data_IF_110766808559
#
_entry.id   IF_110766808559
#
_cell.length_a   1.000
_cell.length_b   1.000
_cell.length_c   1.000
_cell.angle_alpha   90.00
_cell.angle_beta   90.00
_cell.angle_gamma   90.00
#
_symmetry.space_group_name_H-M   'P 1'
#
loop_
_entity.id
_entity.type
_entity.pdbx_description
1 polymer ?
#
# COMPACT_ATOMS: atom_id res chain seq x y z
N UNK A 1 -19.12 6.35 -6.43
CA UNK A 1 -18.63 4.86 -6.31
C UNK A 1 -19.41 4.43 -4.44
N UNK A 2 -20.53 3.57 -4.78
CA UNK A 2 -21.41 3.49 -3.44
C UNK A 2 -19.99 2.46 -2.85
N UNK A 3 -19.96 2.63 -1.90
CA UNK A 3 -19.67 1.48 -0.95
C UNK A 3 -20.97 0.43 -0.63
N UNK A 4 -20.81 -0.44 -1.00
CA UNK A 4 -22.16 -1.86 -0.31
C UNK A 4 -21.29 -2.51 0.58
N UNK A 5 -21.78 -2.31 1.97
CA UNK A 5 -20.81 -3.45 3.24
C UNK A 5 -20.34 -4.76 2.91
N UNK A 6 -20.88 -5.26 1.28
CA UNK A 6 -19.99 -6.64 1.42
C UNK A 6 -18.93 -6.56 0.15
N UNK A 7 -18.96 -5.80 -0.88
CA UNK A 7 -18.24 -6.01 -1.61
C UNK A 7 -17.42 -4.73 -2.54
N UNK A 8 -16.14 -4.67 -3.00
CA UNK A 8 -15.52 -3.11 -3.67
C UNK A 8 -16.57 -3.74 -4.54
N UNK A 9 -17.36 -3.61 -5.22
CA UNK A 9 -17.73 -3.09 -6.54
C UNK A 9 -17.04 -2.20 -7.44
N UNK A 10 -16.30 -2.35 -8.06
CA UNK A 10 -16.15 -2.07 -9.49
C UNK A 10 -16.87 -1.71 -10.37
N UNK A 11 -17.57 -0.85 -9.83
CA UNK A 11 -19.07 -0.09 -11.17
C UNK A 11 -17.42 -0.06 -12.14
N UNK A 12 -18.09 -0.40 -13.68
CA UNK A 12 -17.08 -0.49 -15.03
C UNK A 12 -15.68 -0.02 -14.56
N UNK A 13 -14.59 -0.65 -14.82
CA UNK A 13 -13.50 -0.08 -14.89
C UNK A 13 -13.26 1.04 -16.04
N UNK A 14 -12.80 1.85 -15.68
CA UNK A 14 -12.56 3.50 -17.09
C UNK A 14 -11.90 2.83 -18.24
N UNK A 15 -12.21 2.98 -19.76
CA UNK A 15 -11.82 2.35 -20.34
C UNK A 15 -10.02 2.90 -21.03
N UNK A 16 -9.19 2.22 -21.00
CA UNK A 16 -8.44 2.60 -21.33
C UNK A 16 -7.87 3.33 -22.54
N UNK A 17 -7.24 4.86 -22.58
CA UNK A 17 -6.54 5.83 -23.69
C UNK A 17 -6.08 4.94 -24.91
N UNK A 18 -6.54 5.64 -26.20
CA UNK A 18 -5.45 4.86 -27.29
C UNK A 18 -3.99 5.28 -27.13
N UNK A 19 -3.80 5.89 -26.75
CA UNK A 19 -2.11 5.76 -25.99
C UNK A 19 -1.68 4.80 -24.59
N UNK A 20 -2.90 4.48 -23.67
CA UNK A 20 -2.41 3.56 -22.59
C UNK A 20 -2.87 1.87 -23.68
N UNK A 21 -3.40 1.96 -24.66
CA UNK A 21 -3.60 0.94 -25.99
C UNK A 21 -2.19 0.15 -26.52
N UNK A 22 -1.35 1.30 -26.37
CA UNK A 22 -0.05 1.14 -26.78
C UNK A 22 0.87 0.78 -26.17
N UNK A 23 1.09 0.63 -24.54
CA UNK A 23 2.04 0.33 -23.90
C UNK A 23 1.54 -1.25 -23.60
N UNK A 24 2.92 -2.38 -23.91
CA UNK A 24 2.77 -3.00 -23.79
C UNK A 24 2.05 -3.99 -22.28
N UNK A 25 2.26 -3.38 -21.23
CA UNK A 25 1.38 -3.66 -20.45
C UNK A 25 -0.22 -3.26 -20.07
N UNK A 26 -0.71 -3.07 -20.87
CA UNK A 26 -2.43 -2.54 -20.62
C UNK A 26 -2.91 -3.84 -21.41
N UNK A 27 -2.79 -4.91 -21.13
CA UNK A 27 -3.12 -6.05 -20.99
C UNK A 27 -3.77 -6.47 -19.60
N UNK A 28 -2.90 -6.06 -19.13
CA UNK A 28 -3.24 -6.21 -17.55
C UNK A 28 -3.95 -5.51 -16.54
N UNK A 29 -4.44 -4.55 -17.44
CA UNK A 29 -5.38 -3.73 -16.89
C UNK A 29 -6.38 -4.57 -16.95
N UNK A 30 -7.35 -5.37 -17.29
CA UNK A 30 -8.33 -5.86 -17.30
C UNK A 30 -8.45 -7.05 -16.93
N UNK A 31 -7.25 -7.57 -16.30
CA UNK A 31 -7.32 -8.50 -15.25
C UNK A 31 -8.41 -8.67 -14.17
N UNK A 32 -9.20 -9.58 -14.24
CA UNK A 32 -10.05 -9.19 -12.86
C UNK A 32 -9.46 -8.97 -11.10
N UNK A 33 -9.94 -7.87 -10.51
CA UNK A 33 -9.44 -7.88 -9.66
C UNK A 33 -9.73 -8.40 -8.34
N UNK A 34 -9.04 -9.88 -8.07
CA UNK A 34 -9.67 -10.80 -7.09
C UNK A 34 -10.03 -10.27 -5.66
N UNK A 35 -10.95 -11.08 -4.84
CA UNK A 35 -11.35 -10.43 -3.73
C UNK A 35 -9.95 -10.69 -2.48
N UNK A 36 -9.38 -10.03 -1.68
CA UNK A 36 -9.19 -10.96 -0.05
C UNK A 36 -9.31 -11.55 0.10
N UNK A 37 -8.79 -12.71 0.62
CA UNK A 37 -8.83 -13.90 1.73
C UNK A 37 -9.69 -13.07 3.03
N UNK A 38 -10.87 -14.53 2.73
CA UNK A 38 -12.00 -14.42 3.60
C UNK A 38 -11.77 -13.86 5.32
N UNK A 39 -10.88 -14.51 5.55
CA UNK A 39 -10.00 -13.78 6.99
C UNK A 39 -9.85 -12.25 6.56
N UNK A 40 -10.08 -12.04 5.93
CA UNK A 40 -9.39 -10.00 5.68
C UNK A 40 -10.51 -9.50 5.69
N UNK A 41 -11.05 -10.08 4.57
CA UNK A 41 -12.71 -9.43 4.55
C UNK A 41 -13.31 -9.66 5.91
N UNK A 42 -13.44 -10.33 6.73
CA UNK A 42 -14.01 -10.41 8.80
C UNK A 42 -13.65 -9.43 8.79
N UNK A 43 -12.11 -9.13 8.78
CA UNK A 43 -11.59 -8.14 9.69
C UNK A 43 -11.48 -6.50 9.07
N UNK A 44 -11.79 -6.08 8.04
CA UNK A 44 -12.25 -5.08 7.71
C UNK A 44 -13.70 -4.90 7.83
N UNK A 45 -14.47 -5.82 8.40
CA UNK A 45 -15.89 -5.70 8.57
C UNK A 45 -16.31 -4.17 9.10
N UNK A 46 -17.68 -4.25 9.61
CA UNK A 46 -17.95 -3.74 10.30
C UNK A 46 -17.79 -2.76 11.74
N UNK A 47 -17.53 -4.37 12.41
CA UNK A 47 -16.36 -4.25 13.42
C UNK A 47 -14.96 -3.73 13.78
N UNK A 48 -14.95 -2.38 14.59
CA UNK A 48 -13.59 -2.48 14.71
C UNK A 48 -12.60 -2.92 15.58
N UNK A 49 -11.37 -3.21 15.28
CA UNK A 49 -10.69 -3.98 16.20
C UNK A 49 -10.42 -3.90 17.54
N UNK A 50 -10.01 -4.21 18.16
CA UNK A 50 -10.09 -4.08 19.92
C UNK A 50 -8.95 -3.06 20.03
N UNK A 51 -8.81 -2.72 20.37
CA UNK A 51 -7.40 -1.13 20.98
C UNK A 51 -6.62 -2.17 21.54
N UNK A 52 -6.66 -3.18 22.53
CA UNK A 52 -5.50 -3.84 22.97
C UNK A 52 -4.81 -4.90 22.16
N UNK A 53 -5.14 -4.90 21.01
CA UNK A 53 -4.59 -5.12 19.55
C UNK A 53 -4.36 -4.57 18.57
N UNK A 54 -4.08 -2.88 18.85
CA UNK A 54 -3.55 -1.98 17.87
C UNK A 54 -2.16 -1.71 17.81
N UNK A 55 -1.31 -1.86 17.37
CA UNK A 55 0.35 -1.50 17.09
C UNK A 55 0.87 -0.07 17.30
N UNK A 56 0.52 0.21 18.90
CA UNK A 56 0.90 1.76 19.04
C UNK A 56 2.24 2.13 18.15
N UNK A 57 2.24 3.08 17.52
CA UNK A 57 3.41 3.60 17.09
C UNK A 57 4.39 3.67 17.34
N UNK A 58 5.01 3.86 18.94
CA UNK A 58 6.17 3.57 19.83
C UNK A 58 6.70 2.24 20.12
N UNK A 59 5.62 1.37 19.28
CA UNK A 59 6.43 -0.06 19.09
C UNK A 59 6.60 -0.59 17.83
N UNK A 60 6.68 0.12 16.63
CA UNK A 60 6.38 -0.24 15.48
C UNK A 60 7.71 -0.85 15.06
N UNK A 61 8.52 -1.20 15.58
CA UNK A 61 9.50 -1.88 15.49
C UNK A 61 9.12 -3.28 15.88
N UNK A 62 8.27 -3.65 16.19
CA UNK A 62 7.25 -5.31 16.44
C UNK A 62 7.44 -5.96 15.04
N UNK A 63 6.55 -4.91 13.58
CA UNK A 63 6.60 -5.44 12.73
C UNK A 63 7.74 -5.46 11.84
N UNK A 64 9.15 -5.80 12.38
CA UNK A 64 10.62 -6.73 11.64
C UNK A 64 10.87 -7.11 13.01
N UNK A 65 10.03 -7.84 13.81
CA UNK A 65 10.79 -8.97 14.66
C UNK A 65 9.53 -10.32 13.96
N UNK A 66 10.34 -11.20 14.45
CA UNK A 66 9.32 -12.86 14.24
C UNK A 66 8.06 -12.41 14.57
N UNK A 67 7.91 -12.06 16.05
CA UNK A 67 6.84 -11.69 16.73
C UNK A 67 5.38 -10.65 16.24
N UNK A 68 5.62 -10.06 14.89
CA UNK A 68 4.69 -9.39 13.96
C UNK A 68 3.71 -10.74 13.34
N UNK A 69 3.55 -11.80 13.35
CA UNK A 69 2.82 -12.71 12.83
C UNK A 69 1.43 -13.08 13.91
N UNK A 70 1.78 -12.36 15.39
CA UNK A 70 0.87 -12.22 15.83
C UNK A 70 0.08 -10.89 15.76
N UNK A 71 -0.07 -10.38 15.65
CA UNK A 71 -0.50 -8.88 14.87
C UNK A 71 -1.64 -9.61 14.14
N UNK A 72 -2.86 -8.57 14.51
CA UNK A 72 -4.02 -8.55 13.95
C UNK A 72 -4.45 -7.70 13.25
N UNK A 73 -5.25 -8.68 11.86
CA UNK A 73 -5.85 -7.23 11.11
C UNK A 73 -6.62 -6.75 11.54
N UNK A 74 -7.19 -5.86 10.86
CA UNK A 74 -8.35 -4.90 11.54
C UNK A 74 -8.33 -3.58 11.44
N UNK A 75 -9.28 -2.29 11.91
CA UNK A 75 -9.22 -1.38 11.68
C UNK A 75 -9.98 -0.70 13.20
N UNK A 76 -9.46 0.35 13.27
CA UNK A 76 -10.37 1.01 14.56
C UNK A 76 -10.21 2.84 14.41
N UNK A 77 -10.86 3.46 15.27
CA UNK A 77 -10.41 4.58 15.72
C UNK A 77 -9.88 4.69 17.11
N UNK A 78 -8.69 5.26 17.09
CA UNK A 78 -8.41 5.29 18.41
C UNK A 78 -8.68 6.19 19.71
N UNK A 79 -8.38 6.28 20.54
CA UNK A 79 -9.25 7.53 21.88
C UNK A 79 -8.40 8.40 21.51
N UNK A 80 -8.02 9.04 20.99
CA UNK A 80 -7.47 10.41 20.74
C UNK A 80 -8.47 10.73 19.20
N UNK A 81 -9.34 9.62 18.85
CA UNK A 81 -9.60 10.37 17.30
C UNK A 81 -8.56 10.10 15.78
N UNK A 82 -7.74 9.32 15.99
CA UNK A 82 -6.85 9.12 15.35
C UNK A 82 -7.56 7.70 14.81
N UNK A 83 -6.88 7.15 13.21
CA UNK A 83 -7.49 5.63 13.15
C UNK A 83 -5.96 4.83 13.05
N UNK A 84 -6.31 4.01 13.20
CA UNK A 84 -5.39 2.67 12.91
C UNK A 84 -6.30 1.61 11.41
N UNK A 85 -5.49 1.13 10.96
CA UNK A 85 -5.36 -0.10 10.28
C UNK A 85 -4.39 -1.38 10.05
N UNK A 86 -4.43 -2.03 10.02
CA UNK A 86 -2.91 -3.31 10.02
C UNK A 86 -4.12 -4.58 9.02
N UNK A 87 -3.43 -4.64 7.92
CA UNK A 87 -3.66 -5.53 6.98
C UNK A 87 -2.59 -6.78 6.68
N UNK A 88 -2.67 -8.06 6.57
CA UNK A 88 -1.96 -8.90 6.28
C UNK A 88 -2.23 -9.07 5.12
N UNK A 89 -1.36 -9.51 4.01
CA UNK A 89 -1.73 -10.08 2.51
C UNK A 89 -0.59 -11.06 2.75
N UNK A 90 -0.78 -12.44 2.16
CA UNK A 90 0.31 -13.37 2.06
C UNK A 90 0.29 -13.12 0.61
N UNK A 91 1.31 -13.56 -0.11
CA UNK A 91 1.63 -13.27 -1.62
C UNK A 91 2.79 -14.68 -1.79
N UNK A 92 1.55 -15.56 -1.91
CA UNK A 92 2.57 -16.66 -2.78
C UNK A 92 2.84 -16.70 -3.77
N UNK A 93 3.88 -17.65 -4.44
CA UNK A 93 4.81 -17.61 -5.96
C UNK A 93 5.59 -16.43 -5.39
N UNK A 94 5.36 -14.88 -5.05
CA UNK A 94 6.14 -13.94 -5.05
C UNK A 94 7.62 -14.00 -4.66
N UNK A 95 8.73 -14.20 -5.32
CA UNK A 95 10.12 -13.64 -5.41
C UNK A 95 10.12 -12.56 -4.79
N UNK A 96 11.40 -12.36 -4.24
CA UNK A 96 11.84 -11.15 -3.77
C UNK A 96 12.54 -9.97 -4.42
N UNK A 97 13.15 -10.71 -6.29
CA UNK A 97 13.80 -9.98 -6.75
C UNK A 97 11.96 -9.50 -7.69
N UNK A 98 10.93 -9.97 -7.42
CA UNK A 98 9.92 -9.21 -7.95
C UNK A 98 9.20 -7.94 -7.38
N UNK A 99 9.17 -8.20 -5.86
CA UNK A 99 9.16 -7.16 -5.21
C UNK A 99 9.92 -6.24 -4.78
N UNK A 100 11.18 -6.13 -5.22
CA UNK A 100 12.80 -5.28 -5.84
C UNK A 100 12.18 -4.50 -6.68
N UNK A 101 11.78 -5.29 -8.12
CA UNK A 101 11.18 -4.35 -9.03
C UNK A 101 10.11 -3.70 -9.20
N UNK A 102 8.94 -4.16 -8.55
CA UNK A 102 7.56 -4.06 -8.49
C UNK A 102 8.04 -1.81 -7.96
N UNK A 103 8.15 -1.49 -6.82
CA UNK A 103 8.24 0.05 -6.47
C UNK A 103 8.90 0.71 -7.90
N UNK A 104 10.20 -0.23 -8.74
CA UNK A 104 10.39 0.81 -9.69
C UNK A 104 9.65 1.23 -10.73
N UNK A 105 9.18 -0.23 -11.33
CA UNK A 105 7.79 -0.37 -12.23
C UNK A 105 6.37 0.74 -12.13
N UNK A 106 5.90 0.77 -10.71
CA UNK A 106 4.69 1.18 -10.57
C UNK A 106 5.28 2.71 -11.02
N UNK A 107 6.63 3.66 -10.42
CA UNK A 107 6.74 4.84 -10.20
C UNK A 107 7.30 4.91 -11.53
N UNK A 108 7.63 4.53 -12.77
CA UNK A 108 7.73 4.65 -13.97
C UNK A 108 6.93 5.60 -14.76
N UNK A 109 7.67 6.78 -14.76
CA UNK A 109 7.01 8.11 -15.57
C UNK A 109 6.64 7.76 -17.18
N UNK A 110 7.29 6.72 -18.02
CA UNK A 110 7.45 6.63 -19.53
C UNK A 110 5.91 5.67 -19.97
N UNK A 111 5.43 5.20 -18.22
CA UNK A 111 3.89 4.36 -18.89
C UNK A 111 2.92 5.19 -18.76
N UNK A 112 3.12 6.79 -18.20
CA UNK A 112 2.07 7.75 -18.11
C UNK A 112 0.97 7.54 -17.30
N UNK A 113 1.28 6.90 -15.89
CA UNK A 113 0.37 6.09 -14.82
C UNK A 113 -0.11 4.86 -15.41
N UNK A 114 -0.24 4.25 -16.37
CA UNK A 114 -0.92 3.30 -16.27
C UNK A 114 -0.43 2.40 -15.86
N UNK A 115 0.68 2.20 -15.40
CA UNK A 115 1.21 1.11 -13.97
C UNK A 115 0.50 1.00 -12.84
N UNK A 116 0.38 2.34 -12.91
CA UNK A 116 -0.36 2.60 -11.31
C UNK A 116 -1.49 2.66 -11.55
N UNK A 117 -2.70 2.44 -12.72
CA UNK A 117 -4.13 2.20 -12.90
C UNK A 117 -3.93 0.68 -12.86
N UNK A 118 -2.98 0.18 -13.22
CA UNK A 118 -2.92 -1.41 -13.65
C UNK A 118 -3.12 -1.83 -12.52
N UNK A 119 -2.40 -1.56 -11.33
CA UNK A 119 -2.04 -1.68 -9.77
C UNK A 119 -3.67 -2.09 -9.29
N UNK A 120 -4.40 -0.89 -9.42
CA UNK A 120 -5.74 -0.45 -8.72
C UNK A 120 -6.80 -0.12 -9.80
N UNK A 121 -7.68 -0.84 -11.10
CA UNK A 121 -8.31 -0.18 -12.20
C UNK A 121 -9.62 0.35 -11.12
N UNK A 122 -9.81 1.39 -12.03
CA UNK A 122 -11.24 2.50 -11.54
C UNK A 122 -10.97 3.09 -9.81
N UNK A 123 -10.16 2.80 -9.51
CA UNK A 123 -9.25 3.51 -8.15
C UNK A 123 -7.97 4.31 -8.19
N UNK A 124 -6.93 3.75 -8.43
CA UNK A 124 -6.06 4.37 -9.29
C UNK A 124 -5.79 5.23 -10.48
N UNK A 125 -5.53 6.88 -10.33
CA UNK A 125 -5.60 7.24 -11.43
C UNK A 125 -4.54 7.82 -11.70
N UNK A 126 -3.52 8.22 -10.76
CA UNK A 126 -1.83 9.01 -11.41
C UNK A 126 -1.33 9.02 -9.54
N UNK A 127 -0.24 8.73 -10.48
CA UNK A 127 0.98 9.31 -9.00
C UNK A 127 1.85 9.67 -10.03
N UNK A 128 2.60 10.80 -9.10
CA UNK A 128 3.70 11.51 -9.52
C UNK A 128 4.02 12.61 -8.26
N UNK A 129 5.41 13.07 -8.59
CA UNK A 129 5.98 13.94 -7.67
C UNK A 129 4.98 15.36 -7.87
N UNK A 130 4.67 16.28 -7.34
CA UNK A 130 3.75 15.82 -6.02
C UNK A 130 2.50 15.30 -5.71
N UNK A 131 1.82 14.93 -6.66
CA UNK A 131 0.41 14.29 -6.51
C UNK A 131 0.07 12.72 -7.24
N UNK A 132 -0.63 12.38 -6.57
CA UNK A 132 -1.06 11.08 -6.52
C UNK A 132 -2.53 11.51 -6.29
N UNK A 133 -3.37 11.13 -7.31
CA UNK A 133 -4.88 10.88 -7.42
C UNK A 133 -5.11 9.42 -7.38
N UNK A 134 -6.48 9.09 -6.64
CA UNK A 134 -6.72 8.03 -6.69
C UNK A 134 -8.66 8.58 -6.55
N UNK A 135 -9.46 7.53 -7.43
CA UNK A 135 -10.92 7.96 -7.38
C UNK A 135 -11.73 7.41 -5.99
N UNK A 136 -10.98 6.12 -5.50
CA UNK A 136 -11.06 5.86 -3.70
C UNK A 136 -10.63 6.61 -2.65
N UNK A 137 -10.12 6.73 -2.82
CA UNK A 137 -8.52 7.98 -2.55
C UNK A 137 -7.84 8.72 -2.78
N UNK A 138 -8.13 10.12 -3.09
CA UNK A 138 -7.43 11.23 -3.70
C UNK A 138 -5.91 11.28 -2.80
N UNK A 139 -4.76 11.40 -3.50
CA UNK A 139 -3.55 12.07 -2.60
C UNK A 139 -2.99 13.71 -3.13
N UNK A 140 -3.14 14.83 -2.43
CA UNK A 140 -2.65 15.68 -3.80
C UNK A 140 -0.95 16.35 -2.60
N UNK A 141 -0.69 15.57 -1.61
CA UNK A 141 0.77 15.77 -2.14
C UNK A 141 1.36 14.65 -1.20
N UNK A 142 1.94 13.67 -2.01
CA UNK A 142 2.71 12.32 -1.22
C UNK A 142 3.91 12.50 -1.24
N UNK A 143 4.69 12.94 -0.24
CA UNK A 143 6.01 13.03 0.20
C UNK A 143 6.31 11.57 -0.10
N UNK A 144 6.08 11.05 -1.50
CA UNK A 144 6.51 9.42 -1.69
C UNK A 144 7.57 8.66 -1.09
N UNK A 145 7.57 7.67 -0.66
CA UNK A 145 8.58 6.60 -0.75
C UNK A 145 10.14 7.49 -0.04
N UNK A 146 9.71 7.96 0.65
CA UNK A 146 11.46 8.04 1.71
C UNK A 146 10.92 6.47 2.04
N UNK A 147 11.88 5.59 2.06
CA UNK A 147 11.70 4.70 2.93
C UNK A 147 12.47 4.70 3.96
N UNK A 148 11.30 4.67 4.87
CA UNK A 148 11.63 5.20 6.41
C UNK A 148 11.96 3.93 6.81
N UNK A 149 13.47 4.02 6.48
CA UNK A 149 14.38 2.98 7.15
C UNK A 149 14.35 3.03 8.72
N UNK A 150 14.84 1.83 8.89
CA UNK A 150 14.65 1.73 10.89
C UNK A 150 15.35 3.35 11.46
N UNK A 151 16.44 3.38 10.79
CA UNK A 151 17.18 4.66 11.65
C UNK A 151 16.13 6.41 11.30
N UNK A 152 15.21 6.65 10.68
CA UNK A 152 14.59 7.16 10.44
C UNK A 152 13.57 6.66 11.79
N UNK A 153 12.71 5.93 12.14
CA UNK A 153 12.07 5.64 13.03
C UNK A 153 12.67 5.72 14.73
N UNK A 154 13.90 5.88 14.33
CA UNK A 154 14.52 6.06 15.92
C UNK A 154 14.61 4.67 16.37
N UNK A 155 14.38 3.68 15.41
CA UNK A 155 14.90 1.91 15.47
C UNK A 155 16.02 1.88 15.47
N UNK A 156 17.49 1.60 16.71
CA UNK A 156 18.35 0.76 16.61
C UNK A 156 18.25 -0.39 16.04
N UNK A 157 18.45 -0.60 14.14
CA UNK A 157 18.82 -1.26 13.21
C UNK A 157 19.82 -2.09 14.23
N UNK A 158 20.27 -3.03 15.03
CA UNK A 158 20.99 -3.66 15.36
C UNK A 158 20.50 -4.97 14.66
N UNK A 159 21.03 -5.65 13.68
CA UNK A 159 21.08 -6.38 12.51
C UNK A 159 20.56 -7.68 13.21
N UNK A 160 20.79 -7.60 14.41
CA UNK A 160 20.48 -9.14 15.51
C UNK A 160 18.84 -8.92 16.07
N UNK A 161 18.24 -7.93 15.67
CA UNK A 161 16.40 -7.82 16.22
C UNK A 161 15.72 -7.76 15.12
N UNK A 162 16.49 -7.80 13.93
CA UNK A 162 15.32 -7.79 12.65
C UNK A 162 15.32 -9.41 12.39
N UNK A 163 13.57 -9.69 12.25
CA UNK A 163 13.56 -10.99 11.99
C UNK A 163 14.51 -11.53 10.71
N UNK A 164 15.20 -12.91 10.41
CA UNK A 164 15.81 -13.49 9.25
C UNK A 164 14.86 -13.21 8.01
N UNK A 165 13.67 -13.46 8.17
CA UNK A 165 12.57 -13.50 7.18
C UNK A 165 12.24 -11.46 6.54
N UNK A 166 12.59 -10.99 7.01
CA UNK A 166 12.53 -9.31 6.53
C UNK A 166 13.35 -9.28 5.39
N UNK A 167 12.16 -8.88 4.56
CA UNK A 167 13.02 -8.30 3.02
C UNK A 167 13.29 -6.75 3.24
N UNK A 168 12.33 -6.14 3.34
CA UNK A 168 12.44 -5.06 3.24
C UNK A 168 11.21 -4.25 3.61
N UNK A 169 11.02 -2.39 3.68
CA UNK A 169 10.10 -1.92 3.97
C UNK A 169 9.53 -0.76 3.10
N UNK A 170 8.42 0.07 3.22
CA UNK A 170 7.81 0.87 2.23
C UNK A 170 7.32 1.35 3.04
N UNK A 171 7.89 3.08 3.39
CA UNK A 171 6.64 4.20 4.53
C UNK A 171 6.37 5.11 3.38
N UNK A 172 5.36 5.72 3.68
CA UNK A 172 4.76 6.57 3.15
C UNK A 172 4.19 7.71 4.70
N UNK A 173 4.37 9.26 4.26
CA UNK A 173 3.50 9.93 4.78
C UNK A 173 2.77 10.88 3.65
N UNK A 174 1.56 11.10 3.81
CA UNK A 174 0.86 11.95 2.74
C UNK A 174 -0.18 12.92 2.97
N UNK A 175 -0.72 13.34 2.14
CA UNK A 175 -2.49 13.62 2.48
C UNK A 175 -2.91 13.21 1.26
N UNK A 176 -4.15 12.46 1.67
CA UNK A 176 -5.56 12.07 0.80
C UNK A 176 -6.47 12.66 0.87
N UNK A 177 -6.67 12.90 -0.52
CA UNK A 177 -8.34 13.69 -0.49
C UNK A 177 -9.18 12.55 -1.23
N UNK A 178 -10.06 12.47 -0.17
CA UNK A 178 -11.37 11.34 -0.24
C UNK A 178 -12.03 11.80 -1.65
N UNK A 179 -12.42 11.85 -2.70
CA UNK A 179 -13.47 12.07 -3.36
C UNK A 179 -13.04 13.57 -4.25
N UNK A 180 -11.47 14.08 -4.75
CA UNK A 180 -11.68 15.43 -4.86
C UNK A 180 -11.73 16.67 -4.10
N UNK A 181 -12.47 16.29 -3.02
CA UNK A 181 -12.45 17.45 -2.19
C UNK A 181 -11.21 18.52 -1.20
N UNK A 182 -10.51 18.77 -1.99
CA UNK A 182 -9.14 19.43 -1.45
C UNK A 182 -9.53 20.23 0.60
N UNK A 183 -10.68 20.24 0.88
CA UNK A 183 -10.84 20.67 2.16
C UNK A 183 -10.87 19.62 3.13
N UNK A 184 -11.20 18.08 2.45
CA UNK A 184 -11.29 17.20 3.07
C UNK A 184 -10.09 16.38 3.23
N UNK A 185 -8.99 17.10 3.34
CA UNK A 185 -7.57 16.29 3.16
C UNK A 185 -7.49 15.13 4.36
N UNK A 186 -7.29 14.12 4.30
CA UNK A 186 -6.44 13.21 5.59
C UNK A 186 -5.27 12.92 5.58
N UNK A 187 -4.77 13.28 6.21
CA UNK A 187 -3.19 12.68 6.80
C UNK A 187 -3.04 11.56 6.95
N UNK A 188 -2.25 10.91 6.49
CA UNK A 188 -1.60 9.07 6.32
C UNK A 188 -0.08 9.16 6.67
N UNK A 189 0.01 8.40 7.21
CA UNK A 189 1.76 7.46 7.76
C UNK A 189 1.17 5.55 7.39
N UNK A 190 1.42 5.29 6.47
CA UNK A 190 1.44 4.08 5.69
C UNK A 190 2.98 3.08 6.12
N UNK A 191 2.90 2.15 6.62
CA UNK A 191 4.34 1.56 6.78
C UNK A 191 3.95 -0.17 6.23
N UNK A 192 4.39 -0.32 5.22
CA UNK A 192 4.73 -1.48 4.50
C UNK A 192 5.39 -2.73 4.88
N UNK A 193 5.84 -3.54 5.52
CA UNK A 193 6.86 -4.48 5.96
C UNK A 193 6.41 -5.59 5.25
N UNK A 194 7.78 -6.12 4.64
CA UNK A 194 7.51 -7.49 3.24
C UNK A 194 8.78 -8.66 4.08
N UNK A 195 8.20 -9.45 4.35
CA UNK A 195 8.89 -10.67 4.88
C UNK A 195 8.47 -11.93 3.73
N UNK A 196 9.84 -12.65 4.11
CA UNK A 196 9.80 -14.26 3.11
C UNK A 196 8.99 -15.30 3.91
N UNK A 197 8.48 -15.96 3.54
CA UNK A 197 7.92 -17.25 3.90
C UNK A 197 8.11 -18.08 3.27
N UNK A 198 7.47 -19.52 3.79
CA UNK A 198 7.90 -20.66 3.16
C UNK A 198 7.37 -20.80 1.69
N UNK A 199 6.41 -20.19 1.42
CA UNK A 199 5.60 -20.46 0.09
C UNK A 199 5.68 -18.89 -0.61
N UNK A 200 6.25 -17.41 -0.32
CA UNK A 200 6.53 -16.64 -1.05
C UNK A 200 6.80 -15.19 -0.29
N UNK A 201 5.74 -14.60 -0.18
CA UNK A 201 5.99 -13.11 0.36
C UNK A 201 4.72 -12.77 1.50
N UNK A 202 5.06 -12.23 2.72
CA UNK A 202 3.90 -11.81 3.32
C UNK A 202 4.11 -9.73 3.03
N UNK A 203 3.18 -9.21 2.74
CA UNK A 203 3.40 -7.95 3.22
C UNK A 203 2.36 -7.87 4.45
N UNK A 204 2.92 -6.77 5.65
CA UNK A 204 2.16 -6.19 6.75
C UNK A 204 2.05 -4.99 6.64
N UNK A 205 0.55 -4.45 5.90
CA UNK A 205 0.32 -3.14 5.54
C UNK A 205 0.26 -2.17 7.28
N UNK A 206 0.53 -1.44 7.92
CA UNK A 206 0.16 -0.40 8.91
C UNK A 206 -0.15 0.90 8.55
N UNK A 207 -1.17 1.52 8.79
CA UNK A 207 -1.36 2.95 7.82
C UNK A 207 -2.36 3.75 9.83
N UNK A 208 -1.85 4.45 9.86
CA UNK A 208 -2.64 5.34 10.83
C UNK A 208 -2.64 6.88 10.33
N UNK A 209 -4.04 7.23 10.35
CA UNK A 209 -4.55 7.95 9.66
C UNK A 209 -5.12 9.57 10.13
N UNK A 210 -4.78 10.42 10.42
CA UNK A 210 -5.28 11.74 10.76
C UNK A 210 -4.20 12.44 11.60
N UNK A 211 -2.65 12.20 11.15
CA UNK A 211 -1.57 12.11 12.00
C UNK A 211 -0.80 12.49 10.59
N UNK A 212 0.16 13.23 10.75
CA UNK A 212 1.82 13.14 9.71
C UNK A 212 2.83 13.01 10.73
N UNK A 213 3.98 12.38 10.17
CA UNK A 213 5.34 12.55 10.51
C UNK A 213 5.90 13.89 10.80
N UNK A 214 6.56 14.39 11.80
CA UNK A 214 6.87 14.89 12.19
C UNK A 214 8.27 15.01 12.91
N UNK A 215 9.25 14.96 12.95
CA UNK A 215 10.78 14.80 13.35
C UNK A 215 10.73 14.00 14.16
N UNK A 216 10.51 12.21 13.76
CA UNK A 216 10.85 11.37 14.21
C UNK A 216 9.33 10.68 15.06
N UNK A 217 8.29 11.54 14.96
CA UNK A 217 6.96 11.24 15.78
C UNK A 217 5.69 11.49 14.93
N UNK A 218 4.49 10.20 14.94
CA UNK A 218 3.54 10.69 14.79
C UNK A 218 2.63 11.87 15.59
N UNK A 219 1.97 13.11 15.00
CA UNK A 219 1.96 14.43 14.96
C UNK A 219 -0.19 14.47 14.90
N UNK A 220 -0.79 14.32 15.51
CA UNK A 220 -2.45 14.26 15.37
C UNK A 220 -2.76 15.58 14.70
N UNK A 221 -3.27 15.43 13.83
CA UNK A 221 -3.81 16.90 12.31
C UNK A 221 -5.42 16.82 12.98
N UNK A 222 -5.89 15.47 12.67
CA UNK A 222 -7.34 15.87 13.25
C UNK A 222 -8.17 14.89 13.09
N UNK A 223 -9.44 14.95 13.67
CA UNK A 223 -10.29 13.38 13.71
C UNK A 223 -10.48 12.91 13.00
N UNK A 224 -10.77 11.33 12.63
CA UNK A 224 -10.85 10.07 11.51
C UNK A 224 -12.17 10.11 11.77
N UNK A 225 -13.32 10.15 10.04
CA UNK A 225 -14.12 9.30 10.01
C UNK A 225 -13.81 8.08 10.00
N UNK A 226 -14.53 7.04 10.98
CA UNK A 226 -14.42 5.84 10.88
C UNK A 226 -14.93 5.03 9.90
N UNK A 227 -15.74 5.80 8.62
CA UNK A 227 -16.22 5.27 7.42
C UNK A 227 -14.85 5.14 6.56
N UNK A 228 -14.26 6.34 6.74
CA UNK A 228 -12.98 6.88 5.91
C UNK A 228 -11.87 5.80 6.33
N UNK A 229 -11.76 5.67 7.45
CA UNK A 229 -10.77 4.42 8.34
C UNK A 229 -10.81 2.94 7.75
N UNK A 230 -11.93 2.65 7.76
CA UNK A 230 -12.52 1.44 7.20
C UNK A 230 -12.48 0.89 5.67
N UNK A 231 -12.59 2.19 4.76
CA UNK A 231 -12.25 2.58 3.27
C UNK A 231 -10.67 2.21 2.69
N UNK A 232 -10.16 2.92 3.55
CA UNK A 232 -8.58 2.70 3.46
C UNK A 232 -8.16 1.09 3.52
N UNK A 233 -8.55 0.84 5.06
CA UNK A 233 -7.95 -0.39 5.10
C UNK A 233 -8.66 -1.60 3.90
N UNK A 234 -10.12 -1.28 3.41
CA UNK A 234 -10.65 -2.54 2.22
C UNK A 234 -9.74 -1.71 1.45
N UNK A 235 -9.45 -0.76 0.76
CA UNK A 235 -8.71 -0.29 -0.36
C UNK A 235 -7.24 -1.21 -0.28
N UNK A 236 -6.49 -0.83 1.04
CA UNK A 236 -5.46 -1.52 1.29
C UNK A 236 -5.41 -3.36 1.14
N UNK A 237 -6.26 -3.78 1.45
CA UNK A 237 -6.29 -5.23 1.71
C UNK A 237 -6.43 -5.28 -0.13
N UNK A 238 -7.36 -4.76 -0.83
CA UNK A 238 -7.13 -5.17 -2.34
C UNK A 238 -6.80 -5.08 -3.08
N UNK A 239 -6.09 -3.64 -2.65
CA UNK A 239 -4.16 -3.78 -3.69
C UNK A 239 -3.24 -4.50 -3.38
N UNK A 240 -3.04 -4.89 -2.44
CA UNK A 240 -1.92 -5.77 -1.95
C UNK A 240 -2.44 -7.43 -2.81
N UNK A 241 -3.86 -7.61 -2.27
CA UNK A 241 -4.26 -9.10 -2.71
C UNK A 241 -3.89 -8.93 -4.41
N UNK A 242 -4.36 -7.64 -5.63
CA UNK A 242 -4.43 -7.30 -6.65
C UNK A 242 -2.50 -7.46 -7.12
N UNK A 243 -1.93 -7.06 -6.11
CA UNK A 243 -0.24 -6.73 -6.23
C UNK A 243 0.13 -8.49 -6.22
N UNK A 244 -0.05 -9.28 -5.14
CA UNK A 244 -0.13 -10.58 -5.02
C UNK A 244 -0.55 -11.74 -6.47
N UNK A 245 -1.39 -11.31 -7.10
CA UNK A 245 -2.30 -11.80 -7.99
C UNK A 245 -1.47 -11.35 -9.37
N UNK A 246 -0.69 -10.39 -9.35
CA UNK A 246 -0.11 -9.97 -11.11
C UNK A 246 1.55 -9.97 -10.60
N UNK A 247 1.87 -9.60 -9.78
CA UNK A 247 3.48 -9.58 -9.98
C UNK A 247 4.26 -10.42 -10.10
N UNK A 248 4.24 -11.66 -9.91
CA UNK A 248 5.21 -12.79 -10.82
C UNK A 248 4.92 -13.18 -12.05
N UNK A 249 3.30 -12.79 -13.11
CA UNK A 249 3.43 -12.76 -14.57
C UNK A 249 3.69 -11.45 -15.19
N UNK A 250 4.05 -10.51 -14.23
CA UNK A 250 4.07 -8.93 -14.79
C UNK A 250 5.58 -8.99 -15.34
N UNK A 251 6.10 -9.13 -13.64
CA UNK A 251 8.03 -9.50 -13.83
C UNK A 251 8.09 -10.34 -14.99
N UNK A 252 7.40 -11.37 -14.91
CA UNK A 252 8.26 -12.54 -15.94
C UNK A 252 7.74 -11.82 -17.06
N UNK A 253 7.05 -11.38 -17.39
CA UNK A 253 6.73 -11.03 -18.89
C UNK A 253 7.52 -9.37 -19.18
N UNK A 254 7.76 -9.06 -18.11
CA UNK A 254 8.93 -7.54 -18.26
C UNK A 254 10.25 -8.34 -18.84
N UNK A 255 10.71 -8.85 -18.18
CA UNK A 255 11.70 -9.55 -18.30
C UNK A 255 12.19 -10.26 -19.87
N UNK A 256 11.40 -10.22 -20.31
CA UNK A 256 11.49 -10.30 -22.13
C UNK A 256 11.73 -8.68 -22.75
N UNK A 257 11.77 -7.74 -21.79
CA UNK A 257 12.22 -6.35 -22.49
C UNK A 257 13.10 -5.58 -22.02
N UNK A 258 14.06 -4.77 -22.79
CA UNK A 258 15.31 -4.55 -22.41
C UNK A 258 15.10 -3.57 -21.04
N UNK A 259 16.54 -3.95 -20.26
CA UNK A 259 15.90 -3.23 -18.57
C UNK A 259 14.97 -3.72 -17.61
N UNK A 260 14.75 -4.63 -17.93
CA UNK A 260 13.02 -5.53 -17.44
C UNK A 260 11.97 -4.23 -17.56
N UNK A 261 11.83 -3.68 -18.82
CA UNK A 261 10.28 -2.85 -18.79
C UNK A 261 10.93 -1.39 -17.93
N UNK A 262 11.98 -1.41 -17.38
CA UNK A 262 12.22 0.35 -16.36
C UNK A 262 12.86 1.06 -17.46
N UNK A 263 12.62 2.35 -17.58
CA UNK A 263 13.81 3.52 -17.57
C UNK A 263 14.58 3.36 -16.58
N UNK A 264 15.68 3.18 -17.36
CA UNK A 264 17.09 2.83 -16.97
C UNK A 264 17.71 4.21 -16.46
N UNK A 265 17.02 5.57 -16.47
CA UNK A 265 16.98 6.42 -15.99
C UNK A 265 16.45 6.86 -14.83
N UNK A 266 15.28 6.34 -14.18
CA UNK A 266 14.58 6.38 -13.14
C UNK A 266 15.34 5.68 -12.31
N UNK A 267 16.03 6.24 -11.32
CA UNK A 267 16.55 5.68 -9.86
C UNK A 267 15.62 5.76 -8.43
N UNK A 268 15.57 4.90 -8.64
CA UNK A 268 14.59 5.09 -6.87
C UNK A 268 15.61 5.28 -6.21
N UNK A 269 15.91 6.49 -5.20
CA UNK A 269 16.52 6.62 -4.27
C UNK A 269 16.61 5.06 -2.92
N UNK A 270 15.83 3.81 -3.46
CA UNK A 270 15.71 3.02 -2.76
C UNK A 270 16.63 2.18 -3.00
N UNK A 271 17.99 2.10 -1.81
CA UNK A 271 18.67 0.98 -1.65
C UNK A 271 17.91 -0.09 -0.92
N UNK A 272 17.24 -0.96 -0.95
CA UNK A 272 17.01 -2.45 -0.34
C UNK A 272 18.38 -2.87 0.54
#
# INVERSE_FOLDING_TARGET
MKFDDRVYQFDAVPPLSSEDLKSPFARFYQVPVMAPAPAILAAIGPEQLDISNVLAFSKIEWLFRPESTALKNGWCILPDGTGYSLITTDMPGVAVEEEQWWPQWIMDPDFGYLNYRIWMPGLHVSHGTPIVEDLGWGASEVQMFQPLFPQLLGLSAEPKTLDPAYVGMIGSSGRSNLQGHPEQMDYTVLINCVKQTETGLRVQSVCYMGVKWQDGQLVKVHDVDPAKQRLFATHNAYEFQRKAQLLPELYAFSASMPNHGLNPNVRLPIKL
#
